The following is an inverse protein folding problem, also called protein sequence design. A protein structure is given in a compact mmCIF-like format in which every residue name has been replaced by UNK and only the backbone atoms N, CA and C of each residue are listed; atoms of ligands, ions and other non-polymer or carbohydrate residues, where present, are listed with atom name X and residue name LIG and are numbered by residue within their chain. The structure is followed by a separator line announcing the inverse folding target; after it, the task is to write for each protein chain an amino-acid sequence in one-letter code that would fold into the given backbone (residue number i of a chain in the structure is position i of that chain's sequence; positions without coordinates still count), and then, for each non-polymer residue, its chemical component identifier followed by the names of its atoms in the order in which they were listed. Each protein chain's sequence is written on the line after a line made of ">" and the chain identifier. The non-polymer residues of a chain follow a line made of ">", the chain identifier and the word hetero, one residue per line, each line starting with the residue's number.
data_IF_805735039602
#
_entry.id   IF_805735039602
#
_cell.length_a   1.000
_cell.length_b   1.000
_cell.length_c   1.000
_cell.angle_alpha   90.00
_cell.angle_beta   90.00
_cell.angle_gamma   90.00
#
_symmetry.space_group_name_H-M   'P 1'
#
loop_
_entity.id
_entity.type
_entity.pdbx_description
1 polymer ?
#
# COMPACT_ATOMS: atom_id res chain seq x y z
N UNK A 1 -15.10 1.73 6.88
CA UNK A 1 -13.90 2.18 6.93
C UNK A 1 -13.19 2.77 8.27
N UNK A 2 -12.11 2.69 9.08
CA UNK A 2 -11.89 3.27 10.25
C UNK A 2 -11.13 4.25 10.02
N UNK A 3 -11.45 5.64 10.33
CA UNK A 3 -11.13 6.98 10.38
C UNK A 3 -9.73 6.65 10.66
N UNK A 4 -9.11 7.65 9.27
CA UNK A 4 -7.15 6.96 10.08
C UNK A 4 -6.82 8.42 11.31
N UNK A 5 -7.47 8.64 12.24
CA UNK A 5 -7.45 9.56 12.72
C UNK A 5 -6.47 9.67 13.87
N UNK A 6 -5.67 8.36 13.86
CA UNK A 6 -4.72 7.56 14.91
C UNK A 6 -3.96 7.19 14.24
N UNK A 7 -3.42 7.44 13.28
CA UNK A 7 -1.80 8.26 12.45
C UNK A 7 -1.26 8.95 13.41
N UNK A 8 -0.99 9.29 14.73
CA UNK A 8 -0.27 10.46 15.32
C UNK A 8 1.35 11.04 14.58
N UNK A 9 1.58 12.15 14.98
CA UNK A 9 2.55 13.01 14.57
C UNK A 9 3.63 11.78 14.76
N UNK A 10 4.20 10.83 13.68
CA UNK A 10 5.31 10.19 13.72
C UNK A 10 6.53 11.34 13.63
N UNK A 11 7.08 11.16 14.16
CA UNK A 11 8.30 11.55 15.04
C UNK A 11 9.67 11.15 13.58
N UNK A 12 10.28 12.14 13.21
CA UNK A 12 11.26 12.04 11.97
C UNK A 12 11.93 10.37 11.84
N UNK A 13 11.87 10.02 11.13
CA UNK A 13 12.83 8.40 10.60
C UNK A 13 14.09 9.14 10.77
N UNK A 14 15.02 8.69 11.87
CA UNK A 14 16.10 8.63 11.48
C UNK A 14 16.79 7.33 10.93
N UNK A 15 17.56 7.94 9.57
CA UNK A 15 18.37 6.87 8.96
C UNK A 15 19.90 6.17 10.04
N UNK A 16 19.77 4.95 10.45
CA UNK A 16 20.80 4.97 10.84
C UNK A 16 21.66 4.18 10.48
N UNK A 17 22.91 4.89 10.31
CA UNK A 17 23.96 4.12 9.62
C UNK A 17 24.50 2.62 10.07
N UNK A 18 24.19 1.99 9.58
CA UNK A 18 24.58 0.36 9.37
C UNK A 18 25.85 0.18 10.14
N UNK A 19 26.17 -0.34 11.21
CA UNK A 19 27.49 -0.53 11.72
C UNK A 19 27.36 -2.35 11.24
N UNK A 20 27.96 -2.67 10.66
CA UNK A 20 28.19 -4.45 10.06
C UNK A 20 28.69 -4.71 12.22
N UNK A 21 27.69 -5.55 12.88
CA UNK A 21 27.98 -6.34 12.91
C UNK A 21 26.93 -6.84 14.59
N UNK A 22 25.96 -7.48 14.01
CA UNK A 22 25.34 -8.57 15.19
C UNK A 22 24.40 -9.67 14.38
N UNK A 23 24.52 -10.54 14.47
CA UNK A 23 23.47 -11.90 13.87
C UNK A 23 22.04 -11.84 14.70
N UNK A 24 21.38 -10.73 14.01
CA UNK A 24 19.97 -10.38 14.46
C UNK A 24 18.93 -11.08 13.48
N UNK A 25 18.37 -11.95 14.80
CA UNK A 25 16.69 -12.99 14.18
C UNK A 25 16.05 -11.91 13.28
N UNK A 26 16.19 -11.83 11.90
CA UNK A 26 15.14 -11.75 11.14
C UNK A 26 13.51 -11.64 11.29
N UNK A 27 12.84 -10.89 11.60
CA UNK A 27 11.54 -11.74 11.55
C UNK A 27 11.13 -12.03 10.00
N UNK A 28 10.84 -13.26 9.89
CA UNK A 28 10.45 -13.54 8.62
C UNK A 28 9.13 -12.81 8.44
N UNK A 29 9.34 -11.62 7.88
CA UNK A 29 7.77 -10.97 7.40
C UNK A 29 7.55 -11.58 6.34
N UNK A 30 6.09 -12.40 6.64
CA UNK A 30 5.60 -13.62 5.85
C UNK A 30 5.52 -13.22 4.25
N UNK A 31 6.17 -13.75 4.08
CA UNK A 31 6.11 -14.15 2.03
C UNK A 31 4.91 -14.09 1.63
N UNK A 32 3.58 -13.38 1.95
CA UNK A 32 2.28 -13.33 1.29
C UNK A 32 2.75 -13.10 0.12
N UNK A 33 2.11 -13.59 -1.01
CA UNK A 33 2.28 -13.03 -2.11
C UNK A 33 1.35 -11.83 -2.38
N UNK A 34 2.15 -10.26 -3.23
CA UNK A 34 1.07 -9.48 -3.50
C UNK A 34 -0.33 -9.93 -3.74
N UNK A 35 -1.31 -9.67 -2.99
CA UNK A 35 -2.71 -9.79 -3.37
C UNK A 35 -2.71 -9.15 -5.02
N UNK A 36 -3.54 -9.76 -5.65
CA UNK A 36 -3.95 -8.82 -7.32
C UNK A 36 -4.25 -7.53 -7.07
N UNK A 37 -3.58 -6.70 -7.70
CA UNK A 37 -4.11 -5.10 -7.47
C UNK A 37 -5.26 -5.00 -8.05
N UNK A 38 -6.18 -6.11 -8.82
CA UNK A 38 -7.55 -5.65 -8.68
C UNK A 38 -8.42 -6.38 -7.48
N UNK A 39 -8.30 -7.49 -6.86
CA UNK A 39 -8.37 -7.27 -5.66
C UNK A 39 -8.54 -6.03 -4.71
N UNK A 40 -7.45 -5.35 -4.40
CA UNK A 40 -7.32 -4.64 -3.93
C UNK A 40 -8.10 -3.23 -4.24
N UNK A 41 -8.61 -2.45 -5.48
CA UNK A 41 -9.22 -1.72 -6.74
C UNK A 41 -10.88 -1.90 -6.08
N UNK A 42 -10.84 -3.48 -5.94
CA UNK A 42 -12.78 -4.08 -5.64
C UNK A 42 -12.98 -3.78 -4.12
N UNK A 43 -11.83 -3.91 -3.30
CA UNK A 43 -12.46 -3.82 -1.74
C UNK A 43 -12.27 -2.15 -1.85
N UNK A 44 -11.34 -1.35 -2.42
CA UNK A 44 -11.83 -0.11 -1.91
C UNK A 44 -12.72 0.75 -2.90
N UNK A 45 -13.33 0.00 -3.46
CA UNK A 45 -14.87 0.22 -4.17
C UNK A 45 -15.86 -0.30 -3.53
N UNK A 46 -15.58 -1.33 -2.79
CA UNK A 46 -16.62 -1.74 -2.05
C UNK A 46 -16.98 -0.57 -0.73
N UNK A 47 -15.27 -0.31 0.01
CA UNK A 47 -15.38 0.26 0.97
C UNK A 47 -15.52 1.74 1.16
N UNK A 48 -15.12 2.42 -0.33
CA UNK A 48 -15.83 3.95 -0.36
C UNK A 48 -17.38 3.78 -1.43
N UNK A 49 -17.89 2.88 -1.64
CA UNK A 49 -19.38 3.15 -2.11
C UNK A 49 -19.14 3.61 -3.42
N UNK A 50 -17.91 3.92 -4.05
CA UNK A 50 -17.50 4.16 -5.23
C UNK A 50 -16.87 3.49 -6.50
N UNK A 51 -17.06 3.37 -7.52
CA UNK A 51 -16.40 2.85 -9.07
C UNK A 51 -15.68 3.27 -9.67
N UNK A 52 -14.10 2.72 -9.84
CA UNK A 52 -13.66 3.60 -10.72
C UNK A 52 -14.43 3.78 -11.76
N UNK A 53 -13.97 5.58 -12.27
CA UNK A 53 -14.47 6.31 -13.07
C UNK A 53 -13.71 6.77 -14.39
N UNK A 54 -12.05 6.51 -14.17
CA UNK A 54 -11.37 7.38 -14.89
C UNK A 54 -10.79 5.96 -15.22
N UNK A 55 -10.28 5.95 -16.80
CA UNK A 55 -9.41 4.81 -17.51
C UNK A 55 -8.18 5.60 -17.93
N UNK A 56 -7.19 4.67 -17.87
CA UNK A 56 -5.74 5.69 -18.65
C UNK A 56 -5.16 4.62 -19.14
N UNK A 57 -4.97 4.90 -20.69
CA UNK A 57 -3.84 4.02 -21.44
C UNK A 57 -2.63 4.51 -21.60
N UNK A 58 -1.56 3.84 -21.22
CA UNK A 58 0.08 3.45 -21.42
C UNK A 58 0.42 2.41 -22.19
N UNK A 59 1.28 2.46 -23.45
CA UNK A 59 1.32 2.17 -24.13
C UNK A 59 0.45 0.55 -24.39
N UNK A 60 -0.63 0.87 -24.55
CA UNK A 60 -1.29 -0.44 -25.09
C UNK A 60 -2.09 -1.32 -23.52
N UNK A 61 -1.66 -0.79 -22.07
CA UNK A 61 -2.13 -1.25 -21.06
C UNK A 61 -3.69 -0.28 -20.33
N UNK A 62 -4.33 -0.59 -19.84
CA UNK A 62 -5.40 -0.12 -19.48
C UNK A 62 -5.88 -0.19 -17.92
N UNK A 63 -5.28 1.16 -16.99
CA UNK A 63 -5.21 1.56 -15.81
C UNK A 63 -6.44 1.82 -15.59
N UNK A 64 -7.47 1.56 -14.66
CA UNK A 64 -8.66 1.85 -13.55
C UNK A 64 -8.43 2.64 -12.50
N UNK A 65 -9.10 4.25 -12.04
CA UNK A 65 -8.65 4.64 -11.23
C UNK A 65 -9.74 5.23 -10.43
N UNK A 66 -9.82 5.58 -9.30
CA UNK A 66 -11.17 6.50 -8.57
C UNK A 66 -10.37 7.79 -8.60
N UNK A 67 -11.10 8.59 -9.16
CA UNK A 67 -11.38 10.46 -8.63
C UNK A 67 -11.87 10.45 -6.98
N UNK A 68 -11.09 11.35 -6.32
CA UNK A 68 -11.14 11.58 -5.25
C UNK A 68 -11.76 13.01 -5.13
#
# INVERSE_FOLDING_TARGET
>A
MKPWRNLGVVETIYEEEAYDDDDGDSPSLLSSPPSPLHSRVEAWSSAMGCKTDVLIHVQGTAFHLHKV
#
